data_IF_154647266008
#
_entry.id   IF_154647266008
#
_cell.length_a   1.000
_cell.length_b   1.000
_cell.length_c   1.000
_cell.angle_alpha   90.00
_cell.angle_beta   90.00
_cell.angle_gamma   90.00
#
_symmetry.space_group_name_H-M   'P 1'
#
loop_
_entity.id
_entity.type
_entity.pdbx_description
1 polymer ?
#
# COMPACT_ATOMS: atom_id res chain seq x y z
N UNK A 1 4.71 42.72 -19.87
CA UNK A 1 4.22 41.03 -20.07
C UNK A 1 5.83 40.48 -18.78
N UNK A 2 5.10 39.57 -17.81
CA UNK A 2 5.81 39.23 -16.60
C UNK A 2 6.59 37.71 -16.87
N UNK A 3 8.05 37.44 -17.48
CA UNK A 3 7.78 35.92 -17.40
C UNK A 3 8.17 35.63 -15.99
N UNK A 4 7.43 34.07 -15.74
CA UNK A 4 8.02 33.55 -14.56
C UNK A 4 9.43 32.74 -14.78
N UNK A 5 10.26 32.43 -14.67
CA UNK A 5 11.35 31.45 -14.95
C UNK A 5 10.99 30.63 -13.71
N UNK A 6 10.65 29.16 -14.49
CA UNK A 6 10.97 28.14 -13.01
C UNK A 6 11.85 27.21 -12.85
N UNK A 7 12.49 27.30 -12.24
CA UNK A 7 13.89 26.75 -12.03
C UNK A 7 13.40 25.52 -11.18
N UNK A 8 13.18 24.05 -11.74
CA UNK A 8 13.34 23.36 -11.38
C UNK A 8 14.41 22.65 -10.65
N UNK A 9 14.69 22.24 -9.68
CA UNK A 9 15.77 21.98 -9.03
C UNK A 9 15.18 20.60 -8.22
N UNK A 10 15.87 19.44 -9.49
CA UNK A 10 15.18 18.19 -8.51
C UNK A 10 16.31 17.25 -7.60
N UNK A 11 16.35 17.33 -6.51
CA UNK A 11 16.97 16.32 -5.71
C UNK A 11 16.14 15.40 -5.46
N UNK A 12 16.63 13.98 -5.65
CA UNK A 12 15.78 13.07 -5.01
C UNK A 12 14.56 12.73 -3.94
N UNK A 13 13.52 12.97 -4.63
CA UNK A 13 12.02 13.08 -3.68
C UNK A 13 11.68 14.23 -3.54
N UNK A 14 11.99 15.24 -3.32
CA UNK A 14 10.71 16.64 -3.48
C UNK A 14 11.04 17.75 -4.67
N UNK A 15 9.99 17.58 -5.38
CA UNK A 15 10.18 18.47 -6.25
C UNK A 15 9.21 19.65 -5.77
N UNK A 16 10.51 21.27 -5.57
CA UNK A 16 9.91 22.25 -4.86
C UNK A 16 9.90 23.55 -6.11
N UNK A 17 8.89 23.89 -6.15
CA UNK A 17 8.69 24.86 -7.80
C UNK A 17 8.84 26.06 -6.99
N UNK A 18 9.53 27.22 -6.54
CA UNK A 18 9.74 28.12 -6.14
C UNK A 18 9.77 29.36 -7.56
N UNK A 19 8.27 29.92 -6.83
CA UNK A 19 8.43 31.23 -7.96
C UNK A 19 8.92 32.38 -6.71
N UNK A 20 9.81 33.50 -7.44
CA UNK A 20 10.48 34.27 -7.24
C UNK A 20 9.49 35.65 -7.61
N UNK A 21 8.80 36.28 -7.44
CA UNK A 21 8.56 37.53 -7.66
C UNK A 21 9.71 39.28 -7.40
N UNK A 22 9.82 40.36 -8.39
CA UNK A 22 10.69 40.87 -7.84
C UNK A 22 10.14 42.29 -7.06
N UNK A 23 9.53 42.21 -6.05
CA UNK A 23 8.56 43.29 -5.16
C UNK A 23 8.59 42.32 -3.61
N UNK A 24 9.39 43.51 -3.03
CA UNK A 24 9.25 43.55 -1.17
C UNK A 24 8.40 43.46 -0.87
N UNK A 25 7.50 42.45 -0.59
CA UNK A 25 6.20 42.80 0.52
C UNK A 25 6.02 41.35 1.14
N UNK A 26 6.35 40.84 2.19
CA UNK A 26 5.57 39.69 3.17
C UNK A 26 4.31 39.25 2.74
N UNK A 27 4.53 38.68 1.70
CA UNK A 27 2.85 37.91 0.92
C UNK A 27 3.57 36.47 1.49
N UNK A 28 2.84 35.84 2.35
CA UNK A 28 2.65 34.35 2.72
C UNK A 28 3.42 33.67 1.50
N UNK A 29 3.86 32.68 1.18
CA UNK A 29 4.67 31.84 0.35
C UNK A 29 3.54 30.53 0.36
N UNK A 30 2.90 30.67 -1.05
CA UNK A 30 2.04 29.60 -1.19
C UNK A 30 3.23 28.55 -1.65
N UNK A 31 2.89 27.39 -1.01
CA UNK A 31 4.10 26.45 -1.30
C UNK A 31 2.84 25.63 -1.89
N UNK A 32 3.08 25.64 -3.22
CA UNK A 32 2.12 24.50 -4.15
C UNK A 32 2.84 23.17 -3.52
N UNK A 33 2.09 22.50 -2.57
CA UNK A 33 2.67 21.03 -2.13
C UNK A 33 1.97 20.59 -3.28
N UNK A 34 2.38 20.09 -3.96
CA UNK A 34 2.05 18.97 -5.00
C UNK A 34 1.35 17.75 -4.29
N UNK A 35 0.67 17.62 -4.27
CA UNK A 35 -0.23 16.54 -3.69
C UNK A 35 0.86 15.11 -3.72
N UNK A 36 1.66 14.63 -3.05
CA UNK A 36 2.16 13.08 -3.02
C UNK A 36 0.93 12.37 -3.85
N UNK A 37 1.60 11.89 -5.09
CA UNK A 37 0.50 10.78 -5.73
C UNK A 37 0.66 9.74 -4.28
N UNK A 38 -0.85 9.37 -3.79
CA UNK A 38 -0.86 8.11 -3.22
C UNK A 38 -0.62 6.75 -3.85
N UNK A 39 0.28 6.78 -4.86
CA UNK A 39 0.43 5.75 -5.90
C UNK A 39 1.95 5.32 -5.84
N UNK A 40 2.63 6.41 -5.24
CA UNK A 40 4.20 6.25 -5.31
C UNK A 40 4.55 6.02 -3.37
N UNK A 41 3.95 5.84 -2.69
CA UNK A 41 3.75 5.47 -1.16
C UNK A 41 3.22 3.98 -0.90
N UNK A 42 4.56 3.25 -0.86
CA UNK A 42 4.64 1.83 -0.36
C UNK A 42 3.98 1.21 0.40
N UNK A 43 3.17 1.20 0.74
CA UNK A 43 1.65 0.73 1.61
C UNK A 43 2.32 -0.58 1.83
N UNK A 44 2.59 -1.16 3.47
CA UNK A 44 3.65 -2.44 3.50
C UNK A 44 2.78 -2.91 4.88
N UNK A 45 2.92 -1.51 5.93
CA UNK A 45 2.39 -2.39 7.33
C UNK A 45 0.94 -1.79 7.32
N UNK A 46 0.50 -2.92 8.48
CA UNK A 46 -0.72 -3.39 8.67
C UNK A 46 -1.43 -2.17 8.77
N UNK A 47 -1.24 -1.30 9.54
CA UNK A 47 -2.09 0.12 10.30
C UNK A 47 -1.62 1.02 9.07
N UNK A 48 -0.99 1.07 7.98
CA UNK A 48 -1.16 1.89 7.06
C UNK A 48 -2.16 1.57 5.91
N UNK A 49 -1.79 0.28 5.50
CA UNK A 49 -3.10 -0.48 4.69
C UNK A 49 -4.29 -0.91 5.05
N UNK A 50 -4.44 -0.82 6.13
CA UNK A 50 -5.81 -0.87 6.85
C UNK A 50 -6.61 1.03 6.40
N UNK A 51 -5.91 1.79 7.11
CA UNK A 51 -6.43 2.95 6.93
C UNK A 51 -6.29 3.42 5.56
N UNK A 52 -5.76 2.91 4.66
CA UNK A 52 -5.88 3.62 3.12
C UNK A 52 -7.44 2.30 2.74
N UNK A 53 -7.20 1.25 3.30
CA UNK A 53 -8.54 0.11 2.73
C UNK A 53 -9.85 1.07 3.45
N UNK A 54 -9.50 1.62 4.43
CA UNK A 54 -10.91 2.41 5.26
C UNK A 54 -10.94 3.44 4.25
N UNK A 55 -10.64 4.22 3.69
CA UNK A 55 -10.51 5.43 3.42
C UNK A 55 -10.83 5.34 1.98
N UNK A 56 -10.52 4.79 1.11
CA UNK A 56 -10.76 4.71 -0.08
C UNK A 56 -11.37 3.16 -0.90
N UNK A 57 -11.29 2.22 0.14
CA UNK A 57 -12.69 1.07 -0.30
C UNK A 57 -11.71 -0.36 -0.79
N UNK A 58 -10.50 -0.03 -1.22
CA UNK A 58 -10.17 -1.05 -2.00
C UNK A 58 -8.34 -1.01 -1.32
N UNK A 59 -7.39 -1.53 -1.88
CA UNK A 59 -6.37 -1.64 -1.68
C UNK A 59 -5.26 -1.34 -2.09
N UNK A 60 -3.85 -0.24 -1.69
CA UNK A 60 -3.05 0.19 -2.65
C UNK A 60 -2.56 -0.34 -3.85
N UNK A 61 -1.95 0.54 -4.94
CA UNK A 61 -1.25 0.23 -5.65
C UNK A 61 -0.59 -0.87 -6.12
N UNK A 62 0.19 -0.86 -4.96
CA UNK A 62 1.26 -1.59 -4.80
C UNK A 62 1.02 -3.39 -4.77
N UNK A 63 -0.32 -3.46 -4.64
CA UNK A 63 -0.75 -4.83 -4.13
C UNK A 63 -1.34 -5.36 -5.38
N UNK A 64 -1.19 -6.83 -5.84
CA UNK A 64 -1.77 -7.70 -6.93
C UNK A 64 -1.77 -8.93 -6.12
N UNK A 65 -2.99 -9.71 -6.62
CA UNK A 65 -3.60 -11.28 -6.76
C UNK A 65 -2.42 -12.68 -6.29
N UNK A 66 -2.58 -13.36 -5.62
CA UNK A 66 -1.78 -14.04 -5.43
C UNK A 66 -1.47 -14.84 -7.40
N UNK A 67 -2.27 -15.03 -8.26
CA UNK A 67 -2.28 -15.34 -9.43
C UNK A 67 -1.20 -14.51 -10.15
N UNK A 68 -1.61 -13.21 -10.07
CA UNK A 68 -0.86 -11.90 -10.70
C UNK A 68 0.39 -12.14 -10.63
N UNK A 69 0.64 -12.51 -9.20
CA UNK A 69 2.16 -12.82 -8.39
C UNK A 69 2.77 -13.68 -8.73
N UNK A 70 2.56 -14.93 -9.19
CA UNK A 70 2.91 -16.49 -9.58
C UNK A 70 3.67 -15.54 -10.99
N UNK A 71 2.40 -15.03 -11.96
CA UNK A 71 2.70 -15.07 -13.28
C UNK A 71 3.80 -13.73 -13.24
N UNK A 72 3.99 -12.96 -12.43
CA UNK A 72 5.22 -11.80 -12.00
C UNK A 72 6.57 -12.87 -11.87
N UNK A 73 6.58 -13.46 -11.08
CA UNK A 73 7.80 -14.70 -10.82
C UNK A 73 7.89 -15.25 -11.94
N UNK A 74 7.24 -16.09 -12.46
CA UNK A 74 7.69 -16.58 -14.10
C UNK A 74 8.35 -15.77 -14.62
N UNK A 75 7.51 -14.89 -14.84
CA UNK A 75 8.31 -13.87 -15.75
C UNK A 75 9.98 -13.00 -15.61
N UNK A 76 9.65 -13.02 -14.41
CA UNK A 76 10.95 -11.96 -13.74
C UNK A 76 12.05 -12.76 -13.72
N UNK A 77 11.81 -13.81 -13.23
CA UNK A 77 12.98 -15.07 -12.63
C UNK A 77 13.19 -16.71 -13.66
N UNK A 78 12.22 -16.29 -14.75
CA UNK A 78 12.23 -17.34 -15.83
C UNK A 78 12.38 -18.73 -15.27
N UNK A 79 11.98 -19.06 -14.46
CA UNK A 79 11.54 -20.20 -13.10
C UNK A 79 9.76 -21.06 -13.17
N UNK A 80 10.01 -21.98 -13.09
CA UNK A 80 8.01 -22.04 -12.94
C UNK A 80 8.10 -21.82 -11.51
N UNK A 81 6.89 -21.52 -11.14
CA UNK A 81 6.31 -20.87 -9.35
C UNK A 81 6.41 -22.33 -8.84
N UNK A 82 6.63 -22.77 -7.64
CA UNK A 82 6.32 -23.71 -7.03
C UNK A 82 5.36 -23.76 -5.87
N UNK A 83 5.96 -22.19 -4.85
CA UNK A 83 5.67 -21.83 -3.79
C UNK A 83 6.00 -20.43 -3.46
N UNK A 84 4.93 -20.08 -2.40
CA UNK A 84 5.67 -18.60 -1.64
C UNK A 84 6.84 -18.88 -0.56
N UNK A 85 7.68 -19.38 -0.73
CA UNK A 85 9.53 -19.71 0.22
C UNK A 85 9.70 -18.32 -0.13
N UNK A 86 9.37 -17.05 -0.63
CA UNK A 86 10.37 -16.17 -0.46
C UNK A 86 9.61 -14.85 -0.30
N UNK A 87 10.11 -13.65 0.06
CA UNK A 87 9.42 -12.72 0.26
C UNK A 87 9.11 -11.59 -1.25
N UNK A 88 7.40 -11.38 -1.52
CA UNK A 88 7.16 -10.79 -2.61
C UNK A 88 7.79 -9.62 -3.06
N UNK A 89 7.98 -8.70 -1.28
CA UNK A 89 8.08 -7.30 -1.95
C UNK A 89 9.56 -7.17 -2.35
N UNK A 90 10.61 -7.76 -1.63
CA UNK A 90 12.08 -7.85 -2.13
C UNK A 90 12.44 -8.40 -3.67
N UNK A 91 11.34 -10.04 -3.54
CA UNK A 91 11.13 -10.61 -4.72
C UNK A 91 10.94 -9.67 -6.28
N UNK A 92 9.61 -9.61 -5.90
CA UNK A 92 8.43 -8.99 -7.04
C UNK A 92 8.59 -7.53 -7.32
N UNK A 93 8.68 -6.78 -5.85
CA UNK A 93 8.74 -5.58 -5.55
C UNK A 93 6.93 -5.13 -5.23
N UNK A 94 6.48 -6.17 -5.15
CA UNK A 94 4.78 -5.77 -4.90
C UNK A 94 4.60 -6.37 -3.20
N UNK A 95 3.10 -6.63 -3.02
CA UNK A 95 2.80 -6.44 -1.70
C UNK A 95 1.45 -7.92 -2.50
N UNK A 96 1.40 -8.82 -1.94
CA UNK A 96 0.36 -9.83 -2.81
C UNK A 96 -1.12 -9.22 -1.53
N UNK A 97 -2.50 -9.55 -2.38
CA UNK A 97 -3.08 -9.17 -1.67
C UNK A 97 -4.64 -9.00 -2.73
N UNK A 98 -6.32 -9.25 -1.91
CA UNK A 98 -7.42 -8.95 -3.36
C UNK A 98 -7.30 -10.28 -3.37
N UNK A 99 -7.13 -11.51 -3.00
CA UNK A 99 -7.72 -12.19 -3.09
C UNK A 99 -8.88 -12.87 -2.14
N UNK A 100 -9.88 -13.53 -2.63
CA UNK A 100 -11.15 -14.08 -1.89
C UNK A 100 -10.41 -14.74 -0.50
N UNK A 101 -11.24 -14.64 0.84
CA UNK A 101 -10.59 -15.01 2.16
C UNK A 101 -12.07 -15.73 2.16
N UNK A 102 -11.57 -17.20 2.63
CA UNK A 102 -12.96 -18.36 2.75
C UNK A 102 -13.17 -18.60 3.97
N UNK A 103 -14.00 -17.63 5.17
CA UNK A 103 -14.63 -17.79 6.15
C UNK A 103 -15.32 -19.21 7.38
N UNK A 104 -14.37 -20.23 6.30
CA UNK A 104 -14.94 -21.39 6.42
C UNK A 104 -15.36 -21.86 7.79
N UNK A 105 -13.96 -21.62 8.82
CA UNK A 105 -14.49 -21.66 10.11
C UNK A 105 -15.64 -20.95 10.74
N UNK A 106 -15.76 -20.23 10.07
CA UNK A 106 -16.90 -18.85 10.88
C UNK A 106 -16.45 -17.95 12.06
N UNK A 107 -14.98 -17.57 12.29
CA UNK A 107 -14.68 -17.05 13.02
C UNK A 107 -14.90 -15.44 12.74
N UNK A 108 -15.03 -14.92 11.64
CA UNK A 108 -15.37 -13.63 11.46
C UNK A 108 -17.42 -13.64 10.77
N UNK A 109 -17.73 -12.35 11.19
CA UNK A 109 -19.15 -12.26 11.05
C UNK A 109 -19.42 -12.91 9.18
N UNK A 110 -20.59 -13.13 9.54
CA UNK A 110 -21.01 -13.29 7.93
C UNK A 110 -20.63 -12.12 6.71
N UNK A 111 -20.41 -12.41 5.56
CA UNK A 111 -20.02 -11.31 4.43
C UNK A 111 -18.91 -11.70 3.52
N UNK A 112 -19.03 -11.30 2.46
CA UNK A 112 -17.50 -11.23 1.80
C UNK A 112 -16.18 -10.69 2.31
N UNK A 113 -14.82 -11.63 2.42
CA UNK A 113 -14.04 -11.18 2.99
C UNK A 113 -12.67 -11.62 2.08
N UNK A 114 -11.87 -10.34 1.80
CA UNK A 114 -10.82 -10.42 0.94
C UNK A 114 -9.36 -10.51 1.92
N UNK A 115 -8.31 -10.97 1.50
CA UNK A 115 -7.56 -10.83 2.29
C UNK A 115 -5.83 -10.29 1.85
N UNK A 116 -5.06 -9.77 2.51
CA UNK A 116 -4.04 -8.45 2.00
C UNK A 116 -2.69 -9.14 3.24
N UNK A 117 -1.58 -9.48 2.33
CA UNK A 117 -0.29 -9.61 3.40
C UNK A 117 -0.01 -8.01 3.42
N UNK A 118 0.94 -8.43 5.07
CA UNK A 118 1.11 -7.45 5.73
C UNK A 118 2.31 -7.53 6.32
N UNK A 119 3.24 -6.74 6.83
CA UNK A 119 4.88 -6.39 7.52
C UNK A 119 5.25 -7.79 7.16
N UNK A 120 5.72 -7.51 6.13
CA UNK A 120 6.72 -8.71 5.74
C UNK A 120 8.04 -8.64 6.19
N UNK A 121 8.49 -9.22 7.13
CA UNK A 121 10.12 -9.23 7.73
C UNK A 121 10.93 -10.72 7.40
N UNK A 122 11.70 -10.57 6.95
CA UNK A 122 13.48 -11.42 6.37
C UNK A 122 12.49 -11.47 4.84
N UNK A 123 13.30 -12.47 4.84
CA UNK A 123 13.34 -13.39 3.74
C UNK A 123 11.72 -13.97 3.06
N UNK A 124 10.97 -14.22 3.54
CA UNK A 124 9.80 -15.16 3.45
C UNK A 124 8.64 -13.96 3.67
N UNK A 125 7.65 -14.28 2.63
CA UNK A 125 6.09 -14.42 2.85
C UNK A 125 5.31 -13.92 4.22
N UNK A 126 6.01 -14.41 5.03
CA UNK A 126 5.21 -14.99 6.51
C UNK A 126 3.87 -15.52 6.76
N UNK A 127 3.19 -15.03 7.92
CA UNK A 127 1.87 -15.10 8.26
C UNK A 127 1.45 -14.07 8.44
N UNK A 128 1.25 -12.85 8.54
CA UNK A 128 0.56 -11.60 8.62
C UNK A 128 -0.33 -11.39 7.64
N UNK A 129 -1.49 -11.08 7.79
CA UNK A 129 -2.62 -10.80 7.08
C UNK A 129 -3.57 -9.81 7.64
N UNK A 130 -4.16 -8.81 6.47
CA UNK A 130 -5.66 -8.21 7.28
C UNK A 130 -6.79 -8.90 6.00
N UNK A 131 -7.65 -9.35 7.03
CA UNK A 131 -8.86 -9.91 6.60
C UNK A 131 -9.77 -8.31 6.31
N UNK A 132 -10.23 -8.35 5.66
CA UNK A 132 -11.34 -6.96 5.33
C UNK A 132 -12.43 -7.49 4.15
N UNK A 133 -13.24 -5.90 4.71
CA UNK A 133 -14.49 -6.06 3.30
C UNK A 133 -14.75 -4.42 3.37
N UNK A 134 -16.23 -4.55 3.19
CA UNK A 134 -16.82 -3.46 2.50
C UNK A 134 -16.93 -2.62 4.00
N UNK A 135 -16.48 -0.89 4.27
CA UNK A 135 -16.89 -0.04 5.28
C UNK A 135 -15.70 -0.41 6.27
N UNK A 136 -14.65 -0.26 5.99
CA UNK A 136 -13.77 -0.31 6.96
C UNK A 136 -13.65 -1.65 8.35
N UNK A 137 -14.28 -2.54 7.81
CA UNK A 137 -14.42 -3.82 8.65
C UNK A 137 -13.02 -4.65 8.07
N UNK A 138 -12.13 -4.54 9.08
CA UNK A 138 -10.95 -5.05 9.26
C UNK A 138 -10.26 -5.86 10.29
N UNK A 139 -10.04 -6.84 10.09
CA UNK A 139 -9.27 -7.93 11.08
C UNK A 139 -7.59 -8.05 10.51
N UNK A 140 -6.64 -8.50 12.16
CA UNK A 140 -5.48 -8.25 11.54
C UNK A 140 -5.51 -10.23 12.26
N UNK A 141 -4.80 -10.92 11.23
CA UNK A 141 -4.06 -12.18 11.93
C UNK A 141 -2.73 -12.05 12.11
N UNK A 142 -1.61 -12.31 12.78
CA UNK A 142 -0.11 -12.24 12.63
C UNK A 142 -0.14 -14.13 12.69
N UNK A 143 -0.69 -15.39 13.20
CA UNK A 143 -0.51 -16.40 13.00
C UNK A 143 -1.15 -17.13 11.92
N UNK A 144 -1.58 -16.60 10.97
CA UNK A 144 -1.85 -17.54 9.78
C UNK A 144 -3.39 -18.34 10.14
N UNK A 145 -4.48 -17.25 10.51
CA UNK A 145 -5.68 -17.24 10.16
C UNK A 145 -6.15 -17.87 11.63
N UNK A 146 -5.35 -18.28 12.85
CA UNK A 146 -6.04 -18.99 13.77
C UNK A 146 -6.09 -17.81 15.04
N UNK A 147 -6.11 -16.60 15.19
CA UNK A 147 -6.53 -15.44 15.69
C UNK A 147 -6.99 -14.87 15.08
N UNK A 148 -7.69 -13.74 14.97
CA UNK A 148 -8.21 -12.39 14.66
C UNK A 148 -8.56 -11.35 15.65
N UNK A 149 -7.78 -10.00 15.08
CA UNK A 149 -7.82 -8.94 16.07
C UNK A 149 -8.68 -7.72 15.03
N UNK A 150 -9.98 -7.37 15.36
CA UNK A 150 -10.66 -6.56 15.05
C UNK A 150 -9.66 -4.94 15.18
N UNK A 151 -9.24 -4.19 13.78
CA UNK A 151 -8.48 -3.50 13.95
C UNK A 151 -9.67 -1.73 14.02
N UNK A 152 -9.47 -1.09 14.94
CA UNK A 152 -10.52 -0.07 14.68
C UNK A 152 -9.60 1.13 15.07
N UNK A 153 -10.00 2.05 14.30
CA UNK A 153 -9.68 3.38 13.86
C UNK A 153 -10.09 4.64 15.02
N UNK A 154 -9.69 5.39 15.78
CA UNK A 154 -10.32 6.32 16.53
C UNK A 154 -11.00 7.36 16.05
N UNK A 155 -11.73 7.75 16.41
CA UNK A 155 -12.21 9.07 16.02
C UNK A 155 -11.86 10.32 16.74
#
# INVERSE_FOLDING_TARGET
MIVAICIALAFAFDIYVVYTTPDDAPRKKKVCLLKENPAEKEYTSRLHVAKYICDNGQLPSNYITKSEGKRLYEQKTGRNFTKWNFNPLTTLGVMIGGDNFDNREGQLPQGTWYEADVDYFGNNRGTNRLIYSSGCNIYYTGNHYKTFNKIEFGN
#
